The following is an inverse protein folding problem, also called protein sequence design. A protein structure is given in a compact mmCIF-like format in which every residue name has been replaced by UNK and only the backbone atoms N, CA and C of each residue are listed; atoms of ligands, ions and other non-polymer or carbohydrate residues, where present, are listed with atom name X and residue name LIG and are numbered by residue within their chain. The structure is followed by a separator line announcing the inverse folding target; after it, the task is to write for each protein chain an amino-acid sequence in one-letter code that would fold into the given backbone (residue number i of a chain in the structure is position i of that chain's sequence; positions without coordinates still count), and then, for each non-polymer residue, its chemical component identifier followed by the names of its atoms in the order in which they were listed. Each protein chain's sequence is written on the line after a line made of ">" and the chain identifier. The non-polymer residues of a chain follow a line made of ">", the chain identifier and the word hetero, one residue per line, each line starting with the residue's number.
data_IF_243262806642
#
_entry.id   IF_243262806642
#
_cell.length_a   1.000
_cell.length_b   1.000
_cell.length_c   1.000
_cell.angle_alpha   90.00
_cell.angle_beta   90.00
_cell.angle_gamma   90.00
#
_symmetry.space_group_name_H-M   'P 1'
#
loop_
_entity.id
_entity.type
_entity.pdbx_description
1 polymer ?
#
# COMPACT_ATOMS: atom_id res chain seq x y z
N UNK A 1 1.62 -17.27 -22.01
CA UNK A 1 1.95 -17.10 -23.55
C UNK A 1 3.21 -17.59 -23.17
N UNK A 2 3.96 -18.89 -22.65
CA UNK A 2 5.07 -19.03 -22.32
C UNK A 2 6.39 -18.58 -23.16
N UNK A 3 7.35 -17.76 -22.67
CA UNK A 3 8.54 -17.62 -23.47
C UNK A 3 9.91 -18.45 -23.37
N UNK A 4 10.15 -18.86 -24.43
CA UNK A 4 11.10 -20.05 -24.26
C UNK A 4 12.85 -19.02 -23.82
N UNK A 5 13.03 -19.39 -22.71
CA UNK A 5 14.70 -19.07 -22.76
C UNK A 5 15.58 -20.12 -22.63
N UNK A 6 16.68 -20.33 -22.59
CA UNK A 6 17.75 -20.72 -22.60
C UNK A 6 17.78 -21.88 -21.30
N UNK A 7 17.21 -21.26 -19.99
CA UNK A 7 17.94 -22.06 -19.20
C UNK A 7 16.04 -21.98 -18.38
N UNK A 8 15.25 -21.64 -18.76
CA UNK A 8 14.02 -21.68 -18.32
C UNK A 8 12.82 -21.35 -19.58
N UNK A 9 11.55 -21.87 -19.12
CA UNK A 9 10.12 -21.25 -19.79
C UNK A 9 10.16 -20.49 -18.67
N UNK A 10 9.13 -19.21 -19.32
CA UNK A 10 8.94 -18.30 -17.95
C UNK A 10 7.78 -17.41 -18.98
N UNK A 11 6.88 -16.76 -17.62
CA UNK A 11 6.25 -15.92 -17.77
C UNK A 11 5.92 -14.65 -16.93
N UNK A 12 5.71 -13.56 -17.32
CA UNK A 12 5.64 -12.64 -16.29
C UNK A 12 4.02 -12.33 -15.41
N UNK A 13 3.98 -11.66 -14.26
CA UNK A 13 2.71 -11.79 -13.44
C UNK A 13 3.16 -10.13 -12.71
N UNK A 14 1.78 -9.99 -12.90
CA UNK A 14 1.53 -8.59 -11.59
C UNK A 14 0.92 -8.77 -10.96
N UNK A 15 0.98 -8.62 -9.16
CA UNK A 15 0.84 -8.53 -7.78
C UNK A 15 0.78 -7.54 -7.31
N UNK A 16 -0.50 -6.92 -6.22
CA UNK A 16 -0.98 -5.90 -5.32
C UNK A 16 -1.48 -6.48 -4.19
N UNK A 17 -0.76 -6.14 -3.19
CA UNK A 17 -1.01 -6.32 -1.63
C UNK A 17 -0.79 -4.86 -1.47
N UNK A 18 -1.84 -5.18 0.03
CA UNK A 18 -1.80 -4.12 0.58
C UNK A 18 -1.05 -3.97 2.20
N UNK A 19 -0.30 -3.78 1.88
CA UNK A 19 1.01 -3.55 3.06
C UNK A 19 0.20 -3.55 4.37
N UNK A 20 -0.82 -2.41 4.47
CA UNK A 20 -1.61 -2.28 6.04
C UNK A 20 -2.25 -3.18 6.24
N UNK A 21 -2.63 -4.49 5.60
CA UNK A 21 -3.92 -5.28 5.92
C UNK A 21 -2.98 -6.85 5.42
N UNK A 22 -1.91 -7.39 6.42
CA UNK A 22 -1.40 -8.48 6.56
C UNK A 22 -0.77 -9.16 4.92
N UNK A 23 -0.31 -7.72 4.11
CA UNK A 23 -0.56 -8.65 2.48
C UNK A 23 -1.42 -9.18 1.69
N UNK A 24 -2.21 -8.54 2.28
CA UNK A 24 -3.77 -9.51 1.57
C UNK A 24 -3.67 -8.99 0.04
N UNK A 25 -4.28 -9.81 -1.13
CA UNK A 25 -4.15 -9.21 -1.67
C UNK A 25 -5.14 -8.73 -2.59
N UNK A 26 -4.83 -7.14 -3.13
CA UNK A 26 -5.98 -6.04 -3.57
C UNK A 26 -6.70 -6.49 -4.83
N UNK A 27 -6.20 -6.94 -5.64
CA UNK A 27 -6.88 -7.95 -6.57
C UNK A 27 -6.13 -9.31 -7.11
N UNK A 28 -7.10 -9.95 -8.14
CA UNK A 28 -6.20 -11.19 -8.39
C UNK A 28 -4.87 -11.19 -8.80
N UNK A 29 -4.10 -12.08 -8.68
CA UNK A 29 -2.75 -11.82 -9.79
C UNK A 29 -3.45 -12.07 -10.91
N UNK A 30 -2.73 -11.21 -12.01
CA UNK A 30 -2.44 -11.10 -13.42
C UNK A 30 -0.84 -12.54 -13.62
N UNK A 31 -1.11 -13.00 -14.09
CA UNK A 31 0.10 -14.33 -14.93
C UNK A 31 -0.11 -14.18 -16.33
N UNK A 32 1.14 -15.24 -16.88
CA UNK A 32 0.46 -15.69 -17.87
C UNK A 32 1.05 -14.60 -18.56
N UNK A 33 1.57 -13.85 -18.51
CA UNK A 33 1.78 -12.09 -19.05
C UNK A 33 3.24 -12.25 -20.33
N UNK A 34 3.26 -11.60 -21.07
CA UNK A 34 4.18 -11.14 -22.07
C UNK A 34 4.93 -9.78 -20.88
N UNK A 35 6.27 -9.40 -21.27
CA UNK A 35 6.69 -8.27 -20.68
C UNK A 35 6.23 -7.02 -20.66
N UNK A 36 5.66 -6.72 -22.41
CA UNK A 36 5.07 -5.37 -22.32
C UNK A 36 3.48 -5.36 -21.48
N UNK A 37 2.98 -6.35 -21.49
CA UNK A 37 1.33 -6.70 -20.65
C UNK A 37 1.50 -7.07 -19.35
N UNK A 38 2.83 -7.05 -18.67
CA UNK A 38 3.21 -6.88 -17.35
C UNK A 38 3.44 -5.34 -16.99
N UNK A 39 4.13 -5.36 -18.03
CA UNK A 39 4.42 -3.16 -17.54
C UNK A 39 3.13 -2.45 -17.76
N UNK A 40 2.33 -2.75 -18.90
CA UNK A 40 1.15 -2.49 -18.94
C UNK A 40 -0.15 -1.95 -17.72
N UNK A 41 -0.04 -3.68 -16.78
CA UNK A 41 -0.75 -3.85 -16.03
C UNK A 41 0.01 -3.58 -14.67
N UNK A 42 1.15 -3.47 -14.31
CA UNK A 42 1.88 -2.36 -13.57
C UNK A 42 1.62 -1.11 -13.90
N UNK A 43 1.83 -0.62 -14.66
CA UNK A 43 0.94 0.79 -14.61
C UNK A 43 -0.22 0.67 -14.30
N UNK A 44 -0.94 0.52 -14.81
CA UNK A 44 -2.62 0.34 -14.64
C UNK A 44 -3.06 0.54 -12.84
N UNK A 45 -1.85 -0.89 -12.31
CA UNK A 45 -2.42 -1.07 -11.03
C UNK A 45 -1.44 0.40 -9.98
N UNK A 46 -0.56 0.64 -10.60
CA UNK A 46 0.12 1.87 -10.02
C UNK A 46 -0.47 3.49 -10.11
N UNK A 47 -1.45 3.36 -11.17
CA UNK A 47 -1.91 4.62 -11.34
C UNK A 47 -3.89 4.12 -10.90
N UNK A 48 -3.76 3.05 -10.66
CA UNK A 48 -5.66 2.70 -9.25
C UNK A 48 -4.57 2.68 -8.29
N UNK A 49 -3.87 2.56 -7.47
CA UNK A 49 -3.57 2.24 -5.65
C UNK A 49 -2.41 3.05 -5.66
N UNK A 50 -2.76 3.58 -4.60
CA UNK A 50 -2.07 4.88 -4.01
C UNK A 50 -0.41 4.25 -3.63
N UNK A 51 0.19 5.12 -3.24
CA UNK A 51 1.63 4.57 -2.56
C UNK A 51 1.51 3.39 -1.70
N UNK A 52 1.08 3.45 -0.56
CA UNK A 52 0.91 2.70 0.29
C UNK A 52 0.59 1.04 -0.12
N UNK A 53 0.18 0.95 -1.64
CA UNK A 53 -0.12 -0.14 -2.00
C UNK A 53 1.44 -1.00 -2.30
N UNK A 54 1.67 -2.43 -2.10
CA UNK A 54 2.62 -2.69 -2.76
C UNK A 54 2.11 -3.70 -4.07
N UNK A 55 2.89 -2.55 -4.85
CA UNK A 55 2.66 -3.45 -6.43
C UNK A 55 3.98 -4.56 -7.19
N UNK A 56 4.18 -5.47 -7.51
CA UNK A 56 5.03 -6.50 -7.90
C UNK A 56 4.60 -6.45 -9.17
N UNK A 57 5.72 -6.42 -10.27
CA UNK A 57 5.88 -7.54 -11.24
C UNK A 57 7.32 -8.60 -11.27
N UNK A 58 6.86 -9.40 -11.39
CA UNK A 58 8.07 -10.45 -11.19
C UNK A 58 7.19 -11.54 -12.30
N UNK A 59 8.34 -12.41 -12.36
CA UNK A 59 8.72 -13.71 -13.10
C UNK A 59 8.42 -15.16 -12.94
N UNK A 60 7.53 -15.91 -13.28
CA UNK A 60 7.16 -17.06 -12.71
C UNK A 60 8.17 -17.81 -14.12
N UNK A 61 8.56 -18.78 -13.38
CA UNK A 61 9.55 -20.02 -14.37
C UNK A 61 9.47 -21.20 -14.67
N UNK A 62 9.56 -22.42 -15.31
CA UNK A 62 10.10 -23.22 -14.99
C UNK A 62 11.27 -24.08 -15.73
N UNK A 63 11.59 -25.16 -15.52
CA UNK A 63 12.93 -25.34 -15.69
C UNK A 63 13.33 -27.13 -16.04
N UNK A 64 13.64 -27.68 -16.57
CA UNK A 64 14.37 -28.73 -16.76
C UNK A 64 16.06 -29.00 -15.74
N UNK A 65 16.87 -27.86 -15.67
CA UNK A 65 17.92 -28.17 -15.11
C UNK A 65 17.46 -28.41 -13.65
N UNK A 66 17.62 -29.31 -13.41
CA UNK A 66 17.07 -30.30 -11.47
C UNK A 66 18.30 -29.64 -10.72
N UNK A 67 19.22 -29.75 -11.48
CA UNK A 67 20.74 -29.54 -10.50
C UNK A 67 20.56 -27.98 -9.73
N UNK A 68 20.20 -26.90 -10.89
CA UNK A 68 19.91 -25.95 -10.33
C UNK A 68 19.11 -25.19 -9.95
N UNK A 69 17.60 -26.01 -9.96
CA UNK A 69 16.43 -25.46 -9.14
C UNK A 69 15.71 -26.78 -9.09
N UNK A 70 15.72 -27.84 -7.98
CA UNK A 70 15.26 -28.67 -7.86
C UNK A 70 13.84 -29.02 -7.83
N UNK A 71 13.25 -28.42 -7.40
CA UNK A 71 11.61 -27.94 -7.71
C UNK A 71 11.01 -28.13 -9.04
N UNK A 72 12.21 -27.49 -10.04
CA UNK A 72 12.21 -27.20 -10.93
C UNK A 72 11.16 -26.30 -11.71
N UNK A 73 10.47 -25.28 -10.60
CA UNK A 73 9.72 -23.81 -10.87
C UNK A 73 10.40 -23.06 -9.72
N UNK A 74 9.96 -21.59 -10.02
CA UNK A 74 10.23 -20.57 -9.35
C UNK A 74 9.44 -19.58 -9.89
N UNK A 75 9.62 -18.52 -9.00
CA UNK A 75 9.10 -16.70 -9.17
C UNK A 75 10.43 -15.92 -8.97
N UNK A 76 10.58 -14.85 -9.02
CA UNK A 76 11.07 -13.89 -8.30
C UNK A 76 10.61 -12.70 -8.92
N UNK A 77 10.60 -11.55 -8.23
CA UNK A 77 10.34 -9.97 -8.34
C UNK A 77 11.29 -9.05 -8.98
N UNK A 78 10.88 -8.48 -9.72
CA UNK A 78 11.59 -7.78 -11.13
C UNK A 78 11.53 -6.49 -10.52
N UNK A 79 10.52 -5.60 -10.58
CA UNK A 79 9.91 -4.64 -9.79
C UNK A 79 9.01 -4.66 -8.91
N UNK A 80 9.09 -3.67 -7.74
CA UNK A 80 8.66 -3.67 -7.03
C UNK A 80 8.03 -2.07 -6.23
N UNK A 81 6.53 -1.78 -6.65
CA UNK A 81 6.33 -0.40 -5.70
C UNK A 81 6.51 -0.79 -4.66
N UNK A 82 7.33 -0.17 -3.38
CA UNK A 82 6.63 -0.24 -1.91
C UNK A 82 6.53 0.93 -1.02
N UNK A 83 5.67 1.12 -0.88
CA UNK A 83 5.27 2.31 0.18
C UNK A 83 5.91 3.63 -0.68
N UNK A 84 5.20 3.53 -2.06
CA UNK A 84 5.65 4.81 -2.95
C UNK A 84 6.78 4.84 -3.93
N UNK A 85 7.58 3.55 -3.11
CA UNK A 85 9.19 4.13 -3.63
C UNK A 85 8.91 2.50 -4.99
N UNK A 86 9.47 3.06 -5.60
CA UNK A 86 9.71 2.06 -7.15
C UNK A 86 11.24 1.55 -6.77
N UNK A 87 11.46 0.34 -6.63
CA UNK A 87 12.95 -0.44 -6.91
C UNK A 87 12.97 -1.73 -7.74
N UNK A 88 13.71 -1.95 -8.09
CA UNK A 88 14.52 -3.02 -9.09
C UNK A 88 14.94 -3.84 -8.38
N UNK A 89 13.85 -4.86 -7.87
CA UNK A 89 14.60 -6.02 -7.27
C UNK A 89 15.64 -6.66 -8.05
N UNK A 90 16.57 -7.20 -6.51
CA UNK A 90 17.41 -8.50 -7.23
C UNK A 90 16.93 -10.00 -6.72
N UNK A 91 15.81 -10.09 -6.54
CA UNK A 91 15.55 -11.48 -6.10
C UNK A 91 16.19 -12.20 -7.31
N UNK A 92 15.71 -11.83 -8.68
CA UNK A 92 16.37 -12.73 -9.98
C UNK A 92 18.15 -13.21 -9.82
N UNK A 93 18.39 -12.37 -9.16
CA UNK A 93 20.09 -12.53 -8.79
C UNK A 93 20.36 -13.82 -8.34
N UNK A 94 19.66 -14.50 -6.75
CA UNK A 94 19.46 -15.67 -6.12
C UNK A 94 19.12 -16.68 -7.02
N UNK A 95 18.73 -16.57 -7.58
CA UNK A 95 18.16 -17.44 -8.21
C UNK A 95 19.16 -18.15 -9.72
N UNK A 96 20.02 -19.59 -9.14
CA UNK A 96 20.57 -19.49 -10.29
C UNK A 96 20.79 -20.11 -11.77
N UNK A 97 18.91 -20.39 -12.12
CA UNK A 97 18.06 -20.43 -13.07
C UNK A 97 18.24 -18.91 -13.72
N UNK A 98 17.68 -18.03 -12.86
CA UNK A 98 17.49 -16.01 -13.47
C UNK A 98 18.49 -15.66 -14.10
N UNK A 99 19.16 -15.58 -13.08
CA UNK A 99 20.32 -15.45 -12.98
C UNK A 99 21.75 -15.22 -14.04
N UNK A 100 21.51 -16.83 -15.28
CA UNK A 100 21.99 -16.75 -16.09
C UNK A 100 21.21 -16.63 -17.35
N UNK A 101 19.45 -16.66 -17.45
CA UNK A 101 18.62 -16.10 -18.56
C UNK A 101 18.92 -15.21 -18.38
N UNK A 102 19.74 -14.83 -19.52
CA UNK A 102 19.92 -13.32 -20.14
C UNK A 102 18.80 -12.96 -20.59
N UNK A 103 17.72 -13.36 -21.17
CA UNK A 103 16.58 -12.99 -21.41
C UNK A 103 15.74 -11.91 -20.08
N UNK A 104 15.62 -12.30 -18.77
CA UNK A 104 15.35 -12.31 -17.88
C UNK A 104 16.82 -10.97 -17.02
N UNK A 105 17.83 -11.47 -16.60
CA UNK A 105 18.78 -10.89 -15.89
C UNK A 105 19.61 -9.56 -16.93
N UNK A 106 19.68 -9.82 -18.34
CA UNK A 106 20.07 -8.42 -18.69
C UNK A 106 18.96 -7.72 -19.03
N UNK A 107 17.63 -8.41 -20.44
CA UNK A 107 16.98 -7.50 -21.18
C UNK A 107 15.82 -7.20 -20.58
N UNK A 108 14.75 -7.65 -19.66
CA UNK A 108 14.23 -7.27 -19.37
C UNK A 108 14.06 -6.39 -17.71
N UNK A 109 15.68 -6.57 -16.91
CA UNK A 109 15.94 -6.21 -16.05
C UNK A 109 15.94 -4.61 -16.43
N UNK A 110 16.89 -4.55 -17.52
CA UNK A 110 17.32 -3.15 -18.46
C UNK A 110 15.69 -2.54 -19.04
N UNK A 111 15.23 -2.85 -19.18
CA UNK A 111 13.96 -2.40 -19.54
C UNK A 111 13.35 -1.73 -18.70
N UNK A 112 12.91 -2.70 -17.41
CA UNK A 112 12.46 -1.91 -16.56
C UNK A 112 13.15 -0.79 -15.59
N UNK A 113 14.22 -1.16 -15.77
CA UNK A 113 15.09 0.13 -15.55
C UNK A 113 14.98 1.06 -16.08
N UNK A 114 14.65 0.99 -17.34
CA UNK A 114 14.16 2.22 -18.52
C UNK A 114 12.98 2.87 -18.45
N UNK A 115 11.87 2.26 -17.80
CA UNK A 115 10.23 2.45 -17.64
C UNK A 115 10.17 2.81 -15.81
N UNK A 116 11.41 2.69 -15.19
CA UNK A 116 10.89 2.65 -13.90
C UNK A 116 10.48 4.73 -13.84
N UNK A 117 11.26 5.55 -14.04
CA UNK A 117 11.09 6.85 -13.60
C UNK A 117 9.72 7.65 -13.75
N UNK A 118 9.12 6.66 -15.16
CA UNK A 118 7.47 6.87 -15.45
C UNK A 118 6.53 6.50 -14.70
N UNK A 119 7.08 5.13 -14.29
CA UNK A 119 5.77 4.42 -13.24
C UNK A 119 5.97 5.67 -12.15
N UNK A 120 7.06 5.71 -11.61
CA UNK A 120 7.33 7.10 -10.36
C UNK A 120 5.98 8.27 -11.16
N UNK A 121 6.29 8.98 -12.15
CA UNK A 121 5.67 10.53 -12.41
C UNK A 121 4.67 10.09 -12.70
N UNK A 122 3.57 8.79 -12.92
CA UNK A 122 2.34 8.79 -12.78
C UNK A 122 1.81 8.75 -11.69
N UNK A 123 2.25 7.90 -10.84
CA UNK A 123 1.96 7.76 -9.15
C UNK A 123 1.53 9.19 -8.76
N UNK A 124 2.83 9.93 -8.51
CA UNK A 124 2.96 11.17 -8.20
C UNK A 124 1.76 12.06 -8.66
N UNK A 125 1.58 12.05 -9.88
CA UNK A 125 0.62 12.77 -10.48
C UNK A 125 -0.72 12.46 -9.94
N UNK A 126 -1.15 10.99 -9.55
CA UNK A 126 -2.49 10.37 -9.27
C UNK A 126 -2.93 11.06 -7.93
N UNK A 127 -1.49 11.00 -7.41
CA UNK A 127 -1.74 11.49 -6.02
C UNK A 127 -1.98 13.14 -5.85
N UNK A 128 -1.14 13.62 -6.96
CA UNK A 128 -1.03 15.70 -7.14
C UNK A 128 -2.60 15.70 -7.68
N UNK A 129 -3.48 15.47 -8.16
CA UNK A 129 -4.24 15.36 -9.07
C UNK A 129 -5.91 14.77 -7.74
N UNK A 130 -6.09 13.71 -6.62
CA UNK A 130 -6.23 13.40 -5.48
C UNK A 130 -6.13 14.76 -4.81
N UNK A 131 -4.99 15.20 -4.11
CA UNK A 131 -4.72 16.61 -3.76
C UNK A 131 -5.65 17.70 -4.07
N UNK A 132 -5.66 17.93 -5.52
CA UNK A 132 -5.81 19.35 -5.78
C UNK A 132 -7.95 18.91 -6.08
N UNK A 133 -7.82 17.97 -6.23
CA UNK A 133 -9.65 17.45 -6.15
C UNK A 133 -10.04 17.91 -4.46
N UNK A 134 -9.42 17.16 -3.80
CA UNK A 134 -9.89 17.58 -2.04
C UNK A 134 -9.87 19.65 -2.08
N UNK A 135 -8.45 19.68 -2.29
CA UNK A 135 -8.31 20.84 -1.98
C UNK A 135 -9.09 22.09 -3.05
N UNK A 136 -9.50 22.15 -4.13
CA UNK A 136 -10.93 22.52 -4.93
C UNK A 136 -12.39 22.40 -4.29
N UNK A 137 -12.47 21.71 -3.47
CA UNK A 137 -14.02 21.12 -3.20
C UNK A 137 -13.80 21.59 -2.12
N UNK A 138 -12.72 21.70 -1.03
CA UNK A 138 -13.21 22.28 0.58
C UNK A 138 -13.52 23.80 0.39
N UNK A 139 -13.48 24.94 -0.13
CA UNK A 139 -14.11 26.22 0.02
C UNK A 139 -15.54 26.23 0.04
N UNK A 140 -15.95 24.87 -0.21
CA UNK A 140 -17.43 24.74 -0.81
C UNK A 140 -18.27 23.87 0.68
N UNK A 141 -17.56 23.17 1.14
CA UNK A 141 -18.08 22.67 2.32
C UNK A 141 -18.09 23.55 3.50
N UNK A 142 -18.99 24.05 4.01
CA UNK A 142 -19.39 24.10 5.44
C UNK A 142 -18.98 23.20 6.70
N UNK A 143 -18.95 23.37 7.83
CA UNK A 143 -18.16 22.57 9.00
C UNK A 143 -19.53 21.70 9.14
N UNK A 144 -19.96 20.59 7.99
CA UNK A 144 -20.77 19.76 8.30
C UNK A 144 -19.94 18.44 7.87
N UNK A 145 -20.31 17.66 8.58
CA UNK A 145 -19.35 16.59 8.67
C UNK A 145 -20.13 15.16 7.53
N UNK A 146 -21.11 15.12 7.13
CA UNK A 146 -21.75 14.51 5.69
C UNK A 146 -20.82 15.23 4.62
N UNK A 147 -20.95 16.03 4.25
CA UNK A 147 -20.54 17.00 3.28
C UNK A 147 -18.83 16.87 2.66
N UNK A 148 -18.19 16.45 3.87
CA UNK A 148 -16.82 16.08 4.47
C UNK A 148 -17.10 14.48 3.70
N UNK A 149 -17.86 13.99 4.51
CA UNK A 149 -17.63 12.41 3.99
C UNK A 149 -18.19 11.90 2.72
N UNK A 150 -19.35 13.00 1.69
CA UNK A 150 -19.16 12.70 0.30
C UNK A 150 -18.03 13.16 -0.26
N UNK A 151 -17.68 14.23 0.01
CA UNK A 151 -16.10 14.45 -0.89
C UNK A 151 -15.38 13.45 -0.74
N UNK A 152 -14.99 12.88 0.12
CA UNK A 152 -13.81 11.72 0.71
C UNK A 152 -14.57 10.70 -0.15
N UNK A 153 -15.86 10.49 -0.27
CA UNK A 153 -16.21 9.19 -1.05
C UNK A 153 -16.29 9.06 -2.42
N UNK A 154 -16.38 10.40 -2.87
CA UNK A 154 -16.22 10.92 -4.18
C UNK A 154 -14.50 10.71 -5.00
N UNK A 155 -13.76 11.35 -3.72
CA UNK A 155 -12.33 11.59 -3.91
C UNK A 155 -12.08 9.61 -3.98
N UNK A 156 -12.50 9.04 -2.82
CA UNK A 156 -12.03 7.26 -3.16
C UNK A 156 -12.38 6.69 -4.43
N UNK A 157 -13.84 7.07 -4.55
CA UNK A 157 -14.36 6.30 -5.59
C UNK A 157 -13.38 6.81 -7.26
N UNK A 158 -12.58 8.11 -7.42
CA UNK A 158 -12.07 8.23 -8.36
C UNK A 158 -10.36 8.33 -8.25
N UNK A 159 -10.12 8.37 -7.24
CA UNK A 159 -8.76 7.94 -6.85
C UNK A 159 -8.22 7.04 -5.68
N UNK A 160 -9.01 6.40 -5.19
CA UNK A 160 -8.90 5.04 -3.84
C UNK A 160 -8.87 6.31 -2.93
N UNK A 161 -9.62 5.30 -1.88
CA UNK A 161 -9.53 5.70 -0.23
C UNK A 161 -8.32 5.62 0.23
N UNK A 162 -7.01 4.95 -0.09
CA UNK A 162 -5.70 5.24 0.06
C UNK A 162 -5.19 6.61 -0.21
N UNK A 163 -5.43 6.60 -1.52
CA UNK A 163 -4.93 7.89 -1.89
C UNK A 163 -5.48 9.27 -1.22
N UNK A 164 -6.92 9.01 -0.55
CA UNK A 164 -7.00 10.20 0.22
C UNK A 164 -6.29 9.88 1.72
N UNK A 165 -6.09 9.08 2.01
CA UNK A 165 -5.00 8.59 3.47
C UNK A 165 -3.54 9.77 3.13
N UNK A 166 -3.04 9.00 2.16
CA UNK A 166 -1.94 9.72 1.65
C UNK A 166 -1.78 10.76 1.76
N UNK A 167 -2.72 11.94 0.86
CA UNK A 167 -2.70 13.75 0.91
C UNK A 167 -2.85 13.72 2.21
N UNK A 168 -3.55 13.05 3.40
CA UNK A 168 -3.76 14.03 4.55
C UNK A 168 -2.98 13.60 5.69
N UNK A 169 -2.08 12.50 5.42
CA UNK A 169 -1.16 12.45 6.33
C UNK A 169 0.38 13.11 5.46
N UNK A 170 0.66 13.34 4.29
CA UNK A 170 1.32 14.66 3.64
C UNK A 170 0.71 15.93 4.60
N UNK A 171 -0.25 16.29 4.34
CA UNK A 171 -0.75 17.60 4.99
C UNK A 171 -0.15 17.72 6.00
N UNK A 172 -0.84 16.77 7.22
CA UNK A 172 -0.21 16.09 8.71
C UNK A 172 1.59 16.61 8.92
N UNK A 173 2.04 15.53 8.01
CA UNK A 173 3.47 15.53 8.36
C UNK A 173 4.66 17.18 7.93
N UNK A 174 3.68 17.82 7.57
CA UNK A 174 4.66 18.99 6.55
C UNK A 174 3.68 20.41 7.65
N UNK A 175 2.76 20.58 8.48
CA UNK A 175 2.19 21.30 8.85
C UNK A 175 2.33 21.17 10.37
N UNK A 176 2.36 22.28 11.15
CA UNK A 176 2.84 22.68 12.51
C UNK A 176 1.61 21.85 13.31
N UNK A 177 1.96 21.07 14.05
CA UNK A 177 1.46 19.67 14.87
C UNK A 177 0.32 19.92 15.85
N UNK A 178 -0.01 21.25 16.36
CA UNK A 178 0.41 21.67 17.67
C UNK A 178 -1.74 21.57 18.07
N UNK A 179 -2.49 21.46 16.62
CA UNK A 179 -3.72 22.01 16.89
C UNK A 179 -4.66 20.76 16.45
N UNK A 180 -3.99 19.47 16.34
CA UNK A 180 -4.92 18.12 15.77
C UNK A 180 -4.91 17.35 16.75
N UNK A 181 -6.52 16.39 16.86
CA UNK A 181 -6.62 15.96 17.53
C UNK A 181 -5.47 14.39 18.12
N UNK A 182 -5.69 13.93 19.50
CA UNK A 182 -4.45 12.83 19.53
C UNK A 182 -4.89 10.79 18.51
N UNK A 183 -6.04 10.88 18.71
CA UNK A 183 -6.43 10.32 17.50
C UNK A 183 -6.45 10.23 16.03
N UNK A 184 -6.70 11.62 15.45
CA UNK A 184 -6.30 11.86 14.05
C UNK A 184 -4.60 11.99 14.10
N UNK A 185 -3.75 12.26 14.79
CA UNK A 185 -2.40 12.10 15.37
C UNK A 185 -1.90 10.97 14.62
N UNK A 186 -2.51 9.94 15.34
CA UNK A 186 -2.20 8.40 15.68
C UNK A 186 -2.39 7.81 14.30
N UNK A 187 -3.90 7.98 14.44
CA UNK A 187 -3.94 7.36 13.10
C UNK A 187 -2.84 7.86 11.43
N UNK A 188 -2.79 9.03 11.38
CA UNK A 188 -2.12 9.64 10.25
C UNK A 188 -0.14 9.37 10.34
N UNK A 189 0.50 9.35 11.87
CA UNK A 189 1.36 9.15 11.93
C UNK A 189 1.74 7.48 10.81
N UNK A 190 0.48 6.47 11.26
CA UNK A 190 0.37 5.07 10.84
C UNK A 190 0.36 4.89 9.19
N UNK A 191 0.32 6.24 8.71
CA UNK A 191 0.06 5.93 7.05
C UNK A 191 1.70 6.67 6.71
N UNK A 192 2.21 5.74 5.67
CA UNK A 192 3.19 6.21 4.99
C UNK A 192 2.79 7.50 3.72
N UNK A 193 3.86 8.61 4.20
CA UNK A 193 3.91 9.68 3.15
C UNK A 193 5.31 10.05 2.79
N UNK A 194 4.99 11.21 1.64
CA UNK A 194 6.24 11.35 0.70
C UNK A 194 6.58 13.17 1.46
N UNK A 195 6.14 13.41 2.06
CA UNK A 195 6.40 14.61 2.25
C UNK A 195 6.33 15.75 1.51
N UNK A 196 5.78 15.57 0.05
CA UNK A 196 6.06 16.35 -1.03
C UNK A 196 4.96 17.24 -1.41
N UNK A 197 5.21 18.75 -1.35
CA UNK A 197 4.40 19.44 -1.85
C UNK A 197 3.36 19.79 -2.43
N UNK A 198 3.62 19.09 -3.71
CA UNK A 198 2.65 18.82 -4.81
C UNK A 198 1.23 18.45 -3.96
N UNK A 199 1.27 17.66 -3.08
CA UNK A 199 -0.03 16.59 -2.61
C UNK A 199 -0.56 17.59 -1.20
N UNK A 200 -0.42 18.78 -1.26
CA UNK A 200 -0.76 19.71 0.01
C UNK A 200 -1.98 20.06 -0.91
N UNK A 201 -3.02 20.33 0.59
CA UNK A 201 -4.14 20.56 0.58
C UNK A 201 -4.49 22.29 1.46
N UNK A 202 -3.53 22.41 2.03
CA UNK A 202 -3.44 23.98 2.92
C UNK A 202 -4.45 23.88 3.94
N UNK A 203 -4.97 22.90 4.68
CA UNK A 203 -6.18 23.07 4.95
C UNK A 203 -5.71 23.01 6.97
N UNK A 204 -6.48 23.72 7.24
CA UNK A 204 -6.16 24.18 8.45
C UNK A 204 -6.56 23.03 10.01
N UNK A 205 -5.94 22.87 10.77
CA UNK A 205 -6.14 21.64 11.62
C UNK A 205 -7.48 20.84 11.78
N UNK A 206 -8.40 21.67 12.27
CA UNK A 206 -9.33 21.35 12.29
C UNK A 206 -10.48 20.57 11.15
N UNK A 207 -10.25 21.32 9.73
CA UNK A 207 -10.75 20.52 8.71
C UNK A 207 -9.74 19.42 8.43
N UNK A 208 -8.94 19.12 8.93
CA UNK A 208 -7.29 17.77 8.69
C UNK A 208 -8.27 16.59 9.70
N UNK A 209 -8.89 17.07 10.82
CA UNK A 209 -9.85 16.14 11.81
C UNK A 209 -11.18 15.25 10.99
N UNK A 210 -11.50 16.85 10.63
CA UNK A 210 -12.94 16.60 9.83
C UNK A 210 -12.61 15.42 8.37
N UNK A 211 -11.82 15.44 7.93
CA UNK A 211 -11.20 14.90 6.75
C UNK A 211 -11.00 13.41 7.13
N UNK A 212 -10.01 13.42 8.13
CA UNK A 212 -9.77 12.01 8.45
C UNK A 212 -10.98 11.64 9.45
N UNK A 213 -11.53 11.73 9.84
CA UNK A 213 -12.76 11.11 10.45
C UNK A 213 -13.92 10.99 9.40
N UNK A 214 -13.76 11.53 7.99
CA UNK A 214 -14.53 11.33 6.96
C UNK A 214 -13.73 10.16 6.45
N UNK A 215 -12.70 9.86 5.96
CA UNK A 215 -11.53 9.02 4.88
C UNK A 215 -12.09 7.88 6.55
N UNK A 216 -12.22 7.44 7.60
CA UNK A 216 -12.67 6.43 8.42
C UNK A 216 -13.75 5.96 8.26
N UNK A 217 -14.70 7.01 8.23
CA UNK A 217 -16.13 6.50 7.51
C UNK A 217 -16.07 6.10 6.76
N UNK A 218 -15.63 5.87 5.62
CA UNK A 218 -15.69 5.83 3.90
C UNK A 218 -14.80 4.27 4.03
N UNK A 219 -13.61 4.33 4.86
CA UNK A 219 -12.93 2.72 4.77
C UNK A 219 -13.50 1.88 5.52
N UNK A 220 -14.79 1.73 6.19
CA UNK A 220 -15.31 0.74 7.14
C UNK A 220 -14.40 0.59 8.42
N UNK A 221 -14.45 -0.83 8.96
CA UNK A 221 -13.49 -1.18 9.67
C UNK A 221 -12.14 -1.75 9.35
N UNK A 222 -11.58 -1.17 9.92
CA UNK A 222 -10.02 -1.72 9.51
C UNK A 222 -9.49 -3.43 9.87
N UNK A 223 -8.83 -3.77 9.35
CA UNK A 223 -8.43 -5.01 9.19
C UNK A 223 -8.43 -5.91 10.45
N UNK A 224 -8.23 -5.19 11.80
CA UNK A 224 -7.72 -5.45 13.07
C UNK A 224 -8.91 -4.97 13.70
N UNK A 225 -9.35 -4.27 13.44
CA UNK A 225 -11.34 -3.64 14.12
C UNK A 225 -12.12 -5.17 13.38
N UNK A 226 -11.76 -5.83 12.45
CA UNK A 226 -12.60 -6.18 11.57
C UNK A 226 -12.35 -7.60 12.46
N UNK A 227 -11.03 -8.25 12.73
CA UNK A 227 -10.52 -9.33 13.30
C UNK A 227 -11.19 -9.25 15.00
N UNK A 228 -11.16 -8.44 15.35
CA UNK A 228 -11.55 -7.72 17.22
C UNK A 228 -12.70 -8.11 17.04
N UNK A 229 -13.87 -7.34 15.81
CA UNK A 229 -15.05 -7.62 15.94
C UNK A 229 -15.69 -8.98 15.39
N UNK A 230 -14.96 -9.63 14.91
CA UNK A 230 -15.28 -11.25 14.13
C UNK A 230 -14.88 -12.18 15.46
N UNK A 231 -13.68 -11.72 16.32
CA UNK A 231 -13.57 -12.43 17.68
C UNK A 231 -14.31 -12.16 18.34
N UNK A 232 -15.09 -11.47 18.66
CA UNK A 232 -16.53 -11.03 19.62
C UNK A 232 -15.74 -10.31 20.61
N UNK A 233 -14.25 -9.64 20.63
CA UNK A 233 -13.78 -8.89 21.55
C UNK A 233 -13.92 -7.54 21.78
N UNK A 234 -14.62 -6.61 20.60
CA UNK A 234 -15.51 -5.87 20.34
C UNK A 234 -17.25 -5.67 19.96
N UNK A 235 -17.87 -5.05 20.26
CA UNK A 235 -19.15 -5.29 19.46
C UNK A 235 -19.63 -3.74 19.18
N UNK A 236 -20.91 -3.65 18.94
CA UNK A 236 -21.53 -2.57 18.44
C UNK A 236 -21.39 -1.60 17.02
N UNK A 237 -22.31 -0.85 17.43
CA UNK A 237 -22.12 -0.33 15.89
C UNK A 237 -20.47 0.69 15.50
N UNK A 238 -20.13 1.35 14.49
CA UNK A 238 -19.07 1.40 13.89
C UNK A 238 -17.85 1.81 15.05
N UNK A 239 -18.79 3.19 15.36
CA UNK A 239 -18.19 4.14 16.41
C UNK A 239 -17.65 3.22 17.63
N UNK A 240 -17.98 2.32 18.31
CA UNK A 240 -18.25 1.90 19.30
C UNK A 240 -16.83 0.75 19.27
N UNK A 241 -17.40 -0.23 18.14
CA UNK A 241 -16.09 -0.71 17.42
C UNK A 241 -14.86 -0.22 17.54
N UNK A 242 -14.60 0.93 16.42
CA UNK A 242 -13.31 1.65 16.70
C UNK A 242 -12.58 1.91 18.23
N UNK A 243 -13.83 2.81 18.78
CA UNK A 243 -13.21 3.09 20.08
C UNK A 243 -12.90 2.16 21.01
N UNK A 244 -13.32 0.70 21.19
CA UNK A 244 -13.63 -0.08 22.23
C UNK A 244 -11.91 -1.11 21.16
N UNK A 245 -11.76 -1.28 19.82
CA UNK A 245 -10.29 -1.52 19.25
C UNK A 245 -9.12 -0.72 19.72
N UNK A 246 -9.18 0.81 19.86
CA UNK A 246 -8.31 1.82 20.20
C UNK A 246 -7.98 1.16 21.61
N UNK A 247 -8.99 1.04 22.60
CA UNK A 247 -9.05 0.44 23.84
C UNK A 247 -7.87 -0.93 23.70
N UNK A 248 -8.78 -1.63 23.18
CA UNK A 248 -7.80 -3.03 22.81
C UNK A 248 -6.25 -3.34 22.40
N UNK A 249 -6.12 -2.73 21.27
CA UNK A 249 -4.94 -1.83 20.55
C UNK A 249 -3.64 -1.70 21.82
N UNK A 250 -4.90 -0.37 22.43
CA UNK A 250 -3.15 0.00 23.81
C UNK A 250 -3.15 -1.00 24.46
N UNK A 251 -4.00 -1.67 24.96
CA UNK A 251 -3.86 -2.56 25.97
C UNK A 251 -2.67 -3.71 25.13
N UNK A 252 -3.08 -4.53 24.04
CA UNK A 252 -1.75 -4.91 23.68
C UNK A 252 -0.28 -4.48 23.42
N UNK A 253 -0.30 -3.09 23.30
CA UNK A 253 0.85 -2.69 23.23
C UNK A 253 1.92 -2.41 24.88
N UNK A 254 0.50 -1.81 25.43
CA UNK A 254 1.22 -1.62 26.99
C UNK A 254 1.52 -3.11 27.55
N UNK A 255 1.04 -4.38 27.07
CA UNK A 255 1.78 -5.61 27.47
C UNK A 255 3.09 -5.81 26.18
N UNK A 256 2.73 -5.45 25.14
CA UNK A 256 4.32 -5.82 24.00
C UNK A 256 4.83 -4.90 25.35
N UNK A 257 5.25 -3.93 25.45
CA UNK A 257 6.05 -3.31 26.08
C UNK A 257 6.25 -3.79 27.21
N UNK A 258 5.75 -4.44 28.27
CA UNK A 258 6.38 -4.77 29.17
C UNK A 258 6.95 -6.23 29.27
N UNK A 259 6.81 -6.89 28.12
CA UNK A 259 7.49 -7.86 27.51
C UNK A 259 8.99 -7.46 27.29
N UNK A 260 9.31 -6.60 26.05
CA UNK A 260 10.30 -6.05 25.74
C UNK A 260 11.08 -5.66 27.10
N UNK A 261 10.97 -5.18 27.70
CA UNK A 261 11.21 -5.01 29.16
C UNK A 261 11.40 -5.50 30.01
N UNK A 262 11.32 -6.72 30.13
CA UNK A 262 11.47 -8.01 30.62
C UNK A 262 10.78 -8.02 31.66
N UNK A 263 9.94 -6.94 32.08
CA UNK A 263 9.06 -7.15 33.37
C UNK A 263 7.67 -8.07 33.29
N UNK A 264 7.52 -8.57 31.97
CA UNK A 264 6.52 -9.72 32.31
C UNK A 264 7.43 -11.10 31.45
N UNK A 265 7.13 -12.20 31.34
CA UNK A 265 7.43 -13.67 30.62
C UNK A 265 6.07 -13.35 28.97
N UNK A 266 7.57 -13.26 27.96
CA UNK A 266 6.88 -13.58 26.90
C UNK A 266 5.86 -14.04 26.60
N UNK A 267 4.53 -14.48 26.39
CA UNK A 267 3.59 -15.25 26.20
C UNK A 267 3.51 -15.72 24.97
N UNK A 268 4.52 -15.35 24.10
CA UNK A 268 4.58 -16.07 22.78
C UNK A 268 3.21 -15.67 21.81
N UNK A 269 2.40 -15.04 22.01
CA UNK A 269 1.11 -14.18 21.38
C UNK A 269 1.27 -13.12 20.59
N UNK A 270 2.42 -12.55 20.15
CA UNK A 270 2.25 -11.22 19.40
C UNK A 270 2.75 -11.95 17.99
N UNK A 271 1.65 -11.17 17.48
CA UNK A 271 1.39 -11.12 15.95
C UNK A 271 2.63 -10.93 15.18
#
# INVERSE_FOLDING_TARGET
>A
MNTHGKYCDFNFYVTSLDAENGYAATEPMSSALSLLEAVSEFYKRCGRYPSNTNIMLGVEYTTSRRDLEPAGKGAADLLQRVNGHLHISKDYEQSAVLSQEGLIANNAVSFLKQQSERFYEISDKYTAECARFISDNLPEITDDPEKFSELISRAAEEYGIERCKAVLANEYRLTDQQSITPETADYLANISADQNDRFRINSPPIVLDMLTAAIRKVEGLSESETKLFRSGLVNGDREQVQSQSTQVKTEIEHHASLEEHGLVSDDQWSM
#
